data_IF_317266072357
#
_entry.id   IF_317266072357
#
_cell.length_a   1.000
_cell.length_b   1.000
_cell.length_c   1.000
_cell.angle_alpha   90.00
_cell.angle_beta   90.00
_cell.angle_gamma   90.00
#
_symmetry.space_group_name_H-M   'P 1'
#
loop_
_entity.id
_entity.type
_entity.pdbx_description
1 polymer ?
#
# COMPACT_ATOMS: atom_id res chain seq x y z
N UNK A 1 -2.37 -14.56 22.04
CA UNK A 1 -1.24 -14.48 21.02
C UNK A 1 -1.27 -15.25 20.39
N UNK A 2 -1.91 -15.20 18.94
CA UNK A 2 -1.89 -15.68 17.71
C UNK A 2 -1.64 -14.54 16.34
N UNK A 3 -0.40 -15.14 15.94
CA UNK A 3 -0.77 -14.06 14.67
C UNK A 3 -0.13 -15.15 13.56
N UNK A 4 -1.19 -15.59 13.08
CA UNK A 4 -1.30 -16.47 11.65
C UNK A 4 -0.92 -15.88 10.30
N UNK A 5 0.57 -15.65 10.97
CA UNK A 5 0.84 -14.74 9.54
C UNK A 5 2.19 -15.38 8.39
N UNK A 6 1.86 -14.77 7.76
CA UNK A 6 2.23 -16.22 6.30
C UNK A 6 3.82 -15.59 5.94
N UNK A 7 4.71 -15.91 5.92
CA UNK A 7 6.11 -15.59 5.23
C UNK A 7 6.22 -16.37 4.16
N UNK A 8 5.90 -16.98 3.67
CA UNK A 8 6.01 -18.05 2.30
C UNK A 8 5.01 -17.11 1.45
N UNK A 9 3.83 -17.01 1.95
CA UNK A 9 2.84 -16.52 0.69
C UNK A 9 2.60 -14.63 1.60
N UNK A 10 2.63 -14.12 0.66
CA UNK A 10 2.76 -12.57 0.93
C UNK A 10 2.32 -12.00 -0.53
N UNK A 11 2.04 -10.54 -0.71
CA UNK A 11 2.45 -10.18 -1.97
C UNK A 11 3.64 -9.87 -2.21
N UNK A 12 4.22 -10.32 -3.32
CA UNK A 12 5.67 -10.13 -4.40
C UNK A 12 5.19 -9.04 -4.91
N UNK A 13 6.13 -7.95 -5.50
CA UNK A 13 6.46 -7.05 -6.14
C UNK A 13 7.15 -7.49 -7.21
N UNK A 14 6.58 -7.97 -8.18
CA UNK A 14 7.05 -9.07 -9.36
C UNK A 14 7.27 -8.09 -10.47
N UNK A 15 6.32 -7.03 -10.95
CA UNK A 15 6.48 -5.96 -12.37
C UNK A 15 6.16 -5.03 -11.70
N UNK A 16 6.33 -3.85 -12.65
CA UNK A 16 5.57 -2.69 -12.76
C UNK A 16 4.71 -2.58 -13.38
N UNK A 17 4.56 -1.25 -13.49
CA UNK A 17 3.24 -0.88 -14.45
C UNK A 17 3.42 0.48 -15.46
N UNK A 18 3.44 0.33 -16.68
CA UNK A 18 3.54 1.22 -17.65
C UNK A 18 2.65 2.40 -17.78
N UNK A 19 0.92 1.72 -17.38
CA UNK A 19 0.13 3.10 -17.17
C UNK A 19 -0.36 2.60 -16.20
N UNK A 20 -0.99 3.27 -14.81
CA UNK A 20 -1.46 3.42 -13.98
C UNK A 20 -3.10 2.66 -14.26
N UNK A 21 -2.91 0.90 -13.49
CA UNK A 21 -3.80 0.52 -13.14
C UNK A 21 -5.01 0.39 -13.01
N UNK A 22 -6.04 0.04 -13.60
CA UNK A 22 -7.75 0.72 -12.85
C UNK A 22 -8.24 -0.67 -11.41
N UNK A 23 -9.01 -0.53 -11.07
CA UNK A 23 -9.72 -1.92 -10.72
C UNK A 23 -10.71 -2.46 -11.84
N UNK A 24 -11.16 -3.65 -11.71
CA UNK A 24 -11.58 -4.40 -12.52
C UNK A 24 -13.31 -3.83 -12.76
N UNK A 25 -13.46 -3.75 -13.90
CA UNK A 25 -14.52 -2.81 -13.94
C UNK A 25 -15.96 -3.63 -13.42
N UNK A 26 -15.82 -5.06 -13.25
CA UNK A 26 -16.81 -5.76 -12.34
C UNK A 26 -17.52 -5.38 -10.64
N UNK A 27 -16.35 -4.18 -10.27
CA UNK A 27 -16.27 -3.46 -9.37
C UNK A 27 -17.23 -2.20 -9.21
N UNK A 28 -17.36 -2.21 -10.32
CA UNK A 28 -18.21 -0.74 -11.07
C UNK A 28 -20.02 -0.97 -10.49
N UNK A 29 -20.23 -2.12 -10.11
CA UNK A 29 -21.26 -2.67 -9.41
C UNK A 29 -21.62 -2.15 -7.97
N UNK A 30 -20.71 -1.75 -7.62
CA UNK A 30 -20.13 -1.17 -6.03
C UNK A 30 -19.55 0.19 -6.15
N UNK A 31 -20.39 1.23 -6.43
CA UNK A 31 -20.19 2.60 -6.93
C UNK A 31 -18.92 3.40 -6.44
N UNK A 32 -19.60 3.24 -5.00
CA UNK A 32 -19.02 3.83 -3.44
C UNK A 32 -17.47 3.26 -3.27
N UNK A 33 -17.46 1.89 -3.36
CA UNK A 33 -16.55 0.89 -2.98
C UNK A 33 -15.27 1.32 -4.24
N UNK A 34 -15.77 1.34 -5.49
CA UNK A 34 -14.90 1.56 -6.60
C UNK A 34 -14.02 2.89 -6.86
N UNK A 35 -15.01 3.96 -6.21
CA UNK A 35 -14.36 5.02 -6.19
C UNK A 35 -13.60 5.36 -5.01
N UNK A 36 -13.63 4.88 -4.09
CA UNK A 36 -12.50 4.82 -2.66
C UNK A 36 -11.08 4.01 -2.95
N UNK A 37 -11.14 2.75 -4.54
CA UNK A 37 -10.30 1.81 -4.91
C UNK A 37 -9.82 2.63 -5.53
N UNK A 38 -10.46 3.76 -6.47
CA UNK A 38 -9.93 4.42 -7.43
C UNK A 38 -8.91 5.68 -6.75
N UNK A 39 -9.50 5.99 -5.76
CA UNK A 39 -8.90 7.00 -4.93
C UNK A 39 -7.78 6.75 -4.16
N UNK A 40 -7.25 5.64 -3.88
CA UNK A 40 -6.17 5.02 -3.18
C UNK A 40 -4.96 4.65 -4.80
N UNK A 41 -5.48 4.28 -5.69
CA UNK A 41 -4.51 4.43 -6.65
C UNK A 41 -4.54 5.41 -7.02
N UNK A 42 -4.72 6.77 -7.27
CA UNK A 42 -4.56 7.89 -7.37
C UNK A 42 -3.99 8.35 -6.74
N UNK A 43 -4.19 8.82 -5.52
CA UNK A 43 -3.12 9.12 -4.33
C UNK A 43 -1.34 8.45 -4.36
N UNK A 44 -1.78 7.24 -4.62
CA UNK A 44 -0.69 5.96 -4.66
C UNK A 44 0.27 6.48 -6.03
N UNK A 45 -0.43 6.80 -6.92
CA UNK A 45 0.35 7.26 -8.41
C UNK A 45 0.79 8.29 -8.35
N UNK A 46 0.38 9.46 -7.68
CA UNK A 46 0.71 10.19 -7.34
C UNK A 46 1.73 11.10 -6.08
N UNK A 47 2.17 9.45 -5.71
CA UNK A 47 3.40 9.95 -4.47
C UNK A 47 4.78 10.13 -5.20
N UNK A 48 5.22 10.10 -6.65
CA UNK A 48 6.43 10.55 -7.37
C UNK A 48 6.57 11.55 -8.21
N UNK A 49 4.87 12.15 -8.20
CA UNK A 49 4.33 13.68 -9.14
C UNK A 49 4.88 14.68 -8.28
N UNK A 50 5.22 15.94 -9.40
CA UNK A 50 5.74 16.87 -8.84
C UNK A 50 4.38 18.03 -8.20
N UNK A 51 4.77 18.41 -6.98
CA UNK A 51 3.83 19.48 -6.34
C UNK A 51 3.46 20.59 -7.50
N UNK A 52 2.02 20.87 -7.08
CA UNK A 52 2.18 22.69 -7.22
C UNK A 52 2.72 23.18 -6.08
N UNK A 53 4.44 23.56 -6.41
CA UNK A 53 5.26 24.33 -5.86
C UNK A 53 4.56 25.37 -5.13
N UNK A 54 3.84 26.18 -5.76
CA UNK A 54 2.74 27.74 -5.11
C UNK A 54 2.21 27.00 -4.01
N UNK A 55 1.76 25.56 -3.57
CA UNK A 55 1.15 25.24 -2.65
C UNK A 55 2.13 24.68 -1.26
N UNK A 56 2.45 23.69 -1.96
CA UNK A 56 3.71 22.88 -1.02
C UNK A 56 4.69 22.20 -1.51
N UNK A 57 6.04 21.92 -0.82
CA UNK A 57 7.10 21.35 -1.51
C UNK A 57 6.87 20.17 -2.29
N UNK A 58 7.84 19.58 -3.44
CA UNK A 58 7.64 17.97 -3.72
C UNK A 58 8.06 17.06 -2.82
N UNK A 59 8.71 17.43 -1.72
CA UNK A 59 8.88 16.45 -0.32
C UNK A 59 7.44 16.27 0.34
N UNK A 60 6.68 17.42 0.66
CA UNK A 60 5.89 17.32 1.23
C UNK A 60 4.62 17.07 0.55
N UNK A 61 4.10 17.00 -0.64
CA UNK A 61 3.19 16.91 -1.43
C UNK A 61 3.35 14.85 -1.58
N UNK A 62 4.70 14.72 -1.54
CA UNK A 62 4.92 12.43 -1.67
C UNK A 62 4.53 12.55 -0.39
N UNK A 63 4.70 12.97 0.84
CA UNK A 63 3.99 12.70 2.02
C UNK A 63 3.18 12.61 2.41
N UNK A 64 2.30 13.94 1.94
CA UNK A 64 0.78 13.62 2.11
C UNK A 64 0.25 12.89 1.01
N UNK A 65 0.47 12.55 -0.43
CA UNK A 65 -0.10 11.17 -1.11
C UNK A 65 0.28 9.85 -0.53
N UNK A 66 1.45 9.69 0.34
CA UNK A 66 1.60 8.48 1.05
C UNK A 66 0.36 8.46 2.40
N UNK A 67 0.33 9.83 2.73
CA UNK A 67 -0.88 9.82 3.46
C UNK A 67 -2.18 9.12 3.34
N UNK A 68 -2.60 10.30 2.23
CA UNK A 68 -3.58 9.94 1.70
C UNK A 68 -3.88 8.53 1.07
N UNK A 69 -3.14 8.22 0.15
CA UNK A 69 -3.37 6.69 -0.17
C UNK A 69 -3.42 5.67 1.09
N UNK A 70 -2.89 6.03 1.79
CA UNK A 70 -2.58 4.57 3.19
C UNK A 70 -4.24 5.37 4.10
N UNK A 71 -4.52 6.51 4.29
CA UNK A 71 -6.16 6.48 4.34
C UNK A 71 -7.18 6.03 3.79
N UNK A 72 -6.93 6.18 2.75
CA UNK A 72 -8.15 5.71 2.29
C UNK A 72 -8.11 3.90 1.79
N UNK A 73 -7.36 3.53 1.77
CA UNK A 73 -6.83 2.13 1.66
C UNK A 73 -7.34 1.12 2.87
N UNK A 74 -6.86 2.07 4.28
CA UNK A 74 -7.80 1.67 5.34
C UNK A 74 -9.49 2.13 5.83
N UNK A 75 -9.94 2.89 5.17
CA UNK A 75 -11.37 3.27 5.16
C UNK A 75 -11.84 2.66 4.71
N UNK A 76 -11.85 1.53 3.42
CA UNK A 76 -12.78 0.44 2.89
C UNK A 76 -12.92 -0.35 3.74
N UNK A 77 -12.25 -0.73 4.56
CA UNK A 77 -12.32 -1.60 5.90
C UNK A 77 -13.94 -1.07 6.66
N UNK A 78 -13.64 0.32 7.17
CA UNK A 78 -14.36 1.04 7.80
C UNK A 78 -15.75 1.10 7.04
N UNK A 79 -15.59 1.50 6.08
CA UNK A 79 -17.02 1.55 4.52
C UNK A 79 -17.30 0.50 4.51
N UNK A 80 -16.88 -0.66 4.52
CA UNK A 80 -17.48 -1.85 4.14
C UNK A 80 -18.30 -1.96 5.38
N UNK A 81 -17.66 -2.41 6.95
CA UNK A 81 -18.31 -2.63 7.90
C UNK A 81 -19.68 -1.79 7.99
N UNK A 82 -19.93 -0.37 7.94
CA UNK A 82 -20.77 0.20 8.03
C UNK A 82 -21.85 -0.24 6.96
N UNK A 83 -21.39 0.07 5.66
CA UNK A 83 -22.28 -0.34 4.43
C UNK A 83 -22.79 -1.49 3.84
N UNK A 84 -22.39 -2.22 4.11
CA UNK A 84 -22.79 -3.77 3.76
C UNK A 84 -22.24 -4.54 5.30
N UNK A 85 -23.20 -4.66 6.07
CA UNK A 85 -23.33 -5.45 7.63
C UNK A 85 -23.27 -6.98 6.98
N UNK A 86 -24.09 -7.56 5.99
CA UNK A 86 -24.24 -8.85 5.75
C UNK A 86 -22.56 -9.30 5.65
N UNK A 87 -22.18 -8.53 4.71
CA UNK A 87 -20.77 -8.89 4.49
C UNK A 87 -19.78 -9.20 5.61
N UNK A 88 -19.77 -10.82 5.48
CA UNK A 88 -19.00 -11.69 6.69
C UNK A 88 -17.37 -11.68 6.34
N UNK A 89 -17.04 -11.25 5.40
CA UNK A 89 -15.36 -11.15 4.84
C UNK A 89 -14.71 -10.05 5.32
N UNK A 90 -13.83 -9.85 5.07
CA UNK A 90 -12.61 -8.87 5.32
C UNK A 90 -11.80 -8.46 3.92
N UNK A 91 -12.00 -6.93 4.28
CA UNK A 91 -11.09 -6.40 3.19
C UNK A 91 -9.99 -6.40 3.89
N UNK A 92 -9.47 -6.03 5.01
CA UNK A 92 -8.60 -6.08 5.82
C UNK A 92 -9.11 -6.43 7.50
N UNK A 93 -8.50 -7.56 7.98
CA UNK A 93 -9.08 -7.81 9.62
C UNK A 93 -7.61 -8.75 10.25
N UNK A 94 -7.16 -7.69 10.92
CA UNK A 94 -6.03 -8.04 11.66
C UNK A 94 -5.78 -9.54 12.28
N UNK A 95 -7.21 -10.10 12.39
CA UNK A 95 -7.08 -11.43 13.14
C UNK A 95 -7.17 -12.58 11.89
N UNK A 96 -7.25 -12.29 11.07
CA UNK A 96 -7.75 -12.93 10.26
C UNK A 96 -6.62 -13.20 8.95
N UNK A 97 -5.91 -12.00 8.25
CA UNK A 97 -5.08 -11.58 7.12
C UNK A 97 -4.09 -12.22 7.19
N UNK A 98 -3.42 -13.51 6.98
CA UNK A 98 -2.50 -13.87 7.13
C UNK A 98 -0.94 -13.07 6.45
N UNK A 99 -1.39 -11.98 5.34
CA UNK A 99 -0.31 -11.37 4.50
C UNK A 99 0.44 -10.02 5.42
N UNK A 100 1.84 -10.36 5.63
CA UNK A 100 2.46 -9.31 6.63
C UNK A 100 1.92 -7.53 5.97
N UNK A 101 2.32 -7.98 4.48
CA UNK A 101 2.76 -6.28 4.07
C UNK A 101 0.67 -5.62 4.35
N UNK A 102 0.23 -6.37 4.24
CA UNK A 102 -1.12 -5.75 4.63
C UNK A 102 -1.07 -4.92 5.74
N UNK A 103 -0.81 -5.96 7.34
CA UNK A 103 -0.43 -5.64 8.64
C UNK A 103 0.41 -4.60 8.57
N UNK A 104 1.32 -4.64 7.77
CA UNK A 104 2.81 -3.19 7.20
C UNK A 104 1.95 -2.08 6.48
N UNK A 105 0.78 -2.06 5.81
CA UNK A 105 0.19 -0.79 5.46
C UNK A 105 -0.77 -0.01 6.47
N UNK A 106 -1.29 -0.84 7.49
CA UNK A 106 -2.45 -0.60 8.45
C UNK A 106 -1.39 0.06 9.73
N UNK A 107 0.24 -1.02 9.73
CA UNK A 107 0.68 -0.20 10.65
C UNK A 107 1.49 1.51 10.40
N UNK A 108 1.60 1.15 9.07
CA UNK A 108 2.30 2.83 8.77
C UNK A 108 1.22 3.67 8.01
N UNK A 109 0.31 3.45 8.03
CA UNK A 109 -1.21 4.39 8.01
C UNK A 109 -1.12 4.87 9.35
N UNK A 110 -0.85 4.46 10.47
CA UNK A 110 -0.97 4.71 11.80
C UNK A 110 0.61 5.46 11.83
N UNK A 111 1.38 4.86 12.43
CA UNK A 111 2.69 5.47 11.39
C UNK A 111 2.81 7.38 11.09
N UNK A 112 2.04 7.40 9.96
CA UNK A 112 1.54 8.58 9.06
C UNK A 112 0.92 9.53 9.87
N UNK A 113 -0.14 8.65 11.11
CA UNK A 113 -1.31 9.55 11.04
C UNK A 113 -1.01 10.23 12.43
N UNK A 114 -0.17 9.47 13.14
CA UNK A 114 0.00 9.46 14.92
C UNK A 114 0.89 9.49 15.39
N UNK A 115 2.72 9.41 14.73
CA UNK A 115 4.15 9.60 15.15
C UNK A 115 4.58 10.36 14.18
N UNK A 116 5.12 9.97 13.08
CA UNK A 116 5.37 11.10 11.85
C UNK A 116 5.43 10.73 10.44
N UNK A 117 5.93 11.53 9.60
CA UNK A 117 5.69 10.93 8.17
C UNK A 117 6.87 9.92 7.32
N UNK A 118 6.10 9.32 6.64
CA UNK A 118 7.20 8.71 5.71
C UNK A 118 8.16 9.24 4.81
N UNK A 119 9.33 9.45 5.41
CA UNK A 119 10.00 10.38 4.55
C UNK A 119 10.50 9.01 2.79
N UNK A 120 10.63 9.95 2.21
CA UNK A 120 11.08 9.03 0.75
C UNK A 120 12.17 9.40 0.20
N UNK A 121 12.92 8.80 0.02
CA UNK A 121 14.20 8.57 -1.06
C UNK A 121 13.62 7.86 -2.28
N UNK A 122 14.35 8.44 -3.00
CA UNK A 122 14.52 7.80 -4.90
C UNK A 122 15.78 7.38 -4.84
N UNK A 123 15.48 6.61 -6.18
CA UNK A 123 16.59 5.23 -6.38
C UNK A 123 16.08 5.36 -7.90
N UNK A 124 17.32 5.28 -9.08
CA UNK A 124 16.90 4.78 -10.15
C UNK A 124 16.90 3.17 -10.67
N UNK A 125 16.63 2.80 -10.86
CA UNK A 125 16.37 1.55 -11.43
C UNK A 125 16.34 1.54 -13.13
N UNK A 126 16.97 0.35 -13.48
CA UNK A 126 16.78 -0.06 -14.57
C UNK A 126 15.87 -1.18 -15.37
N UNK A 127 14.54 -0.68 -16.28
CA UNK A 127 13.19 -1.36 -16.54
C UNK A 127 13.90 -1.88 -17.96
N UNK A 128 13.16 -3.28 -18.27
CA UNK A 128 12.89 -3.32 -19.99
C UNK A 128 11.84 -3.50 -19.82
N UNK A 129 10.80 -3.14 -21.03
CA UNK A 129 9.58 -2.86 -21.67
C UNK A 129 9.03 -4.29 -22.40
N UNK A 130 8.19 -5.13 -21.68
CA UNK A 130 7.74 -6.57 -22.56
C UNK A 130 7.61 -6.64 -24.21
N UNK A 131 7.29 -5.33 -24.48
CA UNK A 131 7.31 -5.36 -26.39
C UNK A 131 8.94 -4.50 -26.73
N UNK A 132 9.76 -4.45 -25.80
CA UNK A 132 10.78 -3.94 -26.56
C UNK A 132 12.11 -4.36 -25.69
N UNK A 133 12.59 -5.36 -25.53
CA UNK A 133 13.23 -6.38 -24.39
C UNK A 133 14.53 -6.30 -25.23
N UNK A 134 15.23 -5.86 -26.01
CA UNK A 134 16.11 -4.88 -26.69
C UNK A 134 16.79 -4.07 -25.87
N UNK A 135 16.44 -3.22 -25.23
CA UNK A 135 16.28 -1.41 -24.77
C UNK A 135 16.40 -1.77 -23.18
N UNK A 136 16.81 -0.69 -22.29
CA UNK A 136 16.74 -0.64 -20.78
C UNK A 136 16.26 1.18 -20.99
N UNK A 137 15.55 0.89 -19.86
CA UNK A 137 15.05 2.49 -19.86
C UNK A 137 15.39 2.87 -17.97
N UNK A 138 15.73 3.50 -17.71
CA UNK A 138 15.78 4.37 -16.70
C UNK A 138 14.83 4.93 -15.84
N UNK A 139 14.15 4.19 -14.72
CA UNK A 139 13.09 4.62 -14.13
C UNK A 139 12.99 5.09 -12.90
N UNK A 140 13.00 6.25 -12.12
CA UNK A 140 13.22 6.68 -10.98
C UNK A 140 11.83 6.51 -10.14
N UNK A 141 12.52 5.83 -9.00
CA UNK A 141 10.75 5.04 -8.01
C UNK A 141 11.85 6.04 -6.46
N UNK A 142 10.36 6.05 -5.71
CA UNK A 142 10.51 6.65 -4.75
C UNK A 142 10.25 5.66 -3.59
N UNK A 143 11.10 5.23 -1.99
CA UNK A 143 10.38 4.16 -1.49
C UNK A 143 11.05 4.67 0.21
N UNK A 144 10.28 4.56 1.26
CA UNK A 144 10.04 4.93 2.24
C UNK A 144 11.66 4.19 3.00
N UNK A 145 12.20 5.51 3.72
CA UNK A 145 13.69 5.01 3.99
C UNK A 145 13.63 5.45 5.66
N UNK A 146 12.34 5.87 6.42
CA UNK A 146 12.39 5.88 7.71
C UNK A 146 11.62 5.02 8.64
N UNK A 147 11.22 3.72 7.75
CA UNK A 147 10.50 2.65 8.15
C UNK A 147 11.52 1.73 9.43
N UNK A 148 11.98 1.57 10.49
CA UNK A 148 12.31 0.65 11.40
C UNK A 148 11.41 -0.10 12.33
N UNK A 149 12.10 -0.68 13.21
CA UNK A 149 11.26 -1.96 14.17
C UNK A 149 10.99 -0.42 15.48
N UNK A 150 12.20 0.00 15.96
CA UNK A 150 11.98 0.60 17.16
C UNK A 150 11.05 1.95 16.25
N UNK A 151 11.02 2.69 15.06
CA UNK A 151 9.71 3.43 14.81
C UNK A 151 8.52 3.21 14.90
N UNK A 152 8.20 1.52 14.78
CA UNK A 152 6.78 1.23 14.74
C UNK A 152 6.36 0.86 16.01
N UNK A 153 7.67 -0.29 16.94
CA UNK A 153 6.66 -0.38 18.36
C UNK A 153 6.64 0.32 19.21
N UNK A 154 6.17 2.14 18.92
CA UNK A 154 5.68 3.01 19.43
C UNK A 154 3.95 2.85 19.10
N UNK A 155 3.86 2.21 18.31
CA UNK A 155 2.28 2.47 17.67
C UNK A 155 1.85 1.32 18.89
N UNK A 156 0.65 1.86 19.28
CA UNK A 156 -0.06 0.75 20.53
C UNK A 156 -0.69 -0.41 19.16
N UNK A 157 -0.89 -0.50 18.39
CA UNK A 157 -1.13 -1.38 17.23
C UNK A 157 0.46 -2.40 17.00
N UNK A 158 1.02 -2.22 17.27
CA UNK A 158 2.45 -3.06 16.86
C UNK A 158 2.77 -3.95 17.98
N UNK A 159 2.05 -3.78 19.06
CA UNK A 159 2.50 -4.85 20.53
C UNK A 159 2.13 -6.20 19.76
N UNK A 160 0.98 -6.35 19.38
CA UNK A 160 0.47 -7.79 18.60
C UNK A 160 1.68 -8.93 17.89
N UNK A 161 2.77 -7.72 17.43
CA UNK A 161 3.44 -7.84 16.10
C UNK A 161 5.21 -8.31 16.77
N UNK A 162 5.45 -7.55 17.67
CA UNK A 162 6.41 -7.54 18.58
C UNK A 162 7.55 -8.83 18.21
N UNK A 163 7.25 -9.85 18.51
CA UNK A 163 7.94 -10.92 17.86
C UNK A 163 8.37 -11.41 16.26
N UNK A 164 7.60 -10.52 15.70
CA UNK A 164 7.64 -10.70 13.99
C UNK A 164 7.73 -9.63 13.37
N UNK A 165 7.79 -7.98 14.12
CA UNK A 165 8.19 -6.92 13.45
C UNK A 165 9.54 -6.69 13.01
N UNK A 166 10.75 -7.16 13.34
CA UNK A 166 11.50 -7.38 12.71
C UNK A 166 11.31 -7.99 11.17
N UNK A 167 10.79 -8.93 11.12
CA UNK A 167 10.88 -9.56 9.73
C UNK A 167 9.51 -9.29 9.00
N UNK A 168 8.61 -8.66 9.17
CA UNK A 168 7.51 -7.56 8.66
C UNK A 168 7.87 -6.33 7.70
N UNK A 169 9.15 -5.68 8.80
CA UNK A 169 9.69 -4.60 8.50
C UNK A 169 10.53 -5.20 7.43
N UNK A 170 11.54 -6.47 7.00
CA UNK A 170 12.32 -6.70 6.35
C UNK A 170 11.31 -7.28 4.98
N UNK A 171 10.25 -7.83 4.83
CA UNK A 171 9.73 -7.75 4.01
C UNK A 171 8.99 -6.77 3.32
N UNK A 172 8.65 -6.06 4.06
CA UNK A 172 7.99 -4.70 3.38
C UNK A 172 9.20 -3.96 2.79
N UNK A 173 10.20 -3.94 3.47
CA UNK A 173 11.49 -3.07 3.15
C UNK A 173 12.05 -4.12 1.62
N UNK A 174 12.39 -5.00 1.27
CA UNK A 174 12.09 -6.22 0.48
C UNK A 174 11.41 -5.20 -0.95
N UNK A 175 10.15 -5.87 -0.38
CA UNK A 175 9.00 -5.00 -1.66
C UNK A 175 8.74 -3.89 -1.80
N UNK A 176 8.93 -2.82 -0.91
CA UNK A 176 9.06 -1.71 -1.74
C UNK A 176 9.87 -1.24 -2.47
N UNK A 177 10.92 -2.17 -2.58
CA UNK A 177 12.70 -1.42 -3.10
C UNK A 177 12.16 -2.72 -4.42
N UNK A 178 11.34 -3.23 -4.95
CA UNK A 178 11.55 -4.10 -5.74
C UNK A 178 11.13 -2.55 -6.86
N UNK A 179 9.69 -1.99 -6.60
CA UNK A 179 8.82 -0.96 -8.06
C UNK A 179 8.27 0.10 -6.84
N UNK A 180 8.87 0.25 -5.66
CA UNK A 180 8.28 1.89 -4.95
C UNK A 180 7.06 1.40 -4.03
N UNK A 181 6.94 2.71 -3.10
CA UNK A 181 6.04 2.57 -2.43
C UNK A 181 4.82 2.52 -3.31
N UNK A 182 4.80 2.95 -4.14
CA UNK A 182 3.44 3.74 -5.12
C UNK A 182 3.35 2.35 -5.81
N UNK A 183 3.75 1.65 -6.13
CA UNK A 183 3.65 0.33 -6.59
C UNK A 183 2.96 -0.65 -6.06
N UNK A 184 3.46 -1.07 -4.58
CA UNK A 184 3.32 -1.85 -3.42
C UNK A 184 1.71 -1.48 -3.03
N UNK A 185 1.28 -0.21 -2.88
CA UNK A 185 -0.06 0.30 -2.21
C UNK A 185 -0.56 0.14 -3.42
N UNK A 186 -0.13 0.16 -5.12
CA UNK A 186 -1.46 -0.16 -5.82
C UNK A 186 -1.48 -1.60 -5.91
N UNK A 187 -0.70 -2.42 -5.76
CA UNK A 187 -0.74 -4.22 -5.93
C UNK A 187 -1.37 -4.79 -5.19
N UNK A 188 -0.95 -3.99 -3.84
CA UNK A 188 -2.16 -4.30 -2.13
C UNK A 188 -3.63 -4.11 -2.57
N UNK A 189 -3.87 -3.14 -3.37
CA UNK A 189 -5.49 -2.59 -3.36
C UNK A 189 -5.93 -3.62 -4.81
N UNK A 190 -4.87 -3.80 -6.00
CA UNK A 190 -5.68 -4.58 -6.57
C UNK A 190 -5.55 -6.24 -6.23
N UNK A 191 -4.85 -7.19 -5.65
CA UNK A 191 -4.55 -8.24 -5.43
C UNK A 191 -5.91 -8.33 -4.13
N UNK A 192 -5.84 -7.41 -3.06
CA UNK A 192 -7.17 -7.36 -2.29
C UNK A 192 -8.74 -7.23 -3.08
N UNK A 193 -8.93 -6.90 -3.43
CA UNK A 193 -10.07 -6.88 -4.63
C UNK A 193 -10.74 -8.07 -4.58
N UNK A 194 -10.07 -9.06 -4.79
CA UNK A 194 -10.51 -10.55 -5.16
C UNK A 194 -11.57 -10.54 -3.37
N UNK A 195 -11.36 -9.98 -2.53
CA UNK A 195 -12.22 -10.22 -1.12
C UNK A 195 -13.78 -9.48 -1.57
N UNK A 196 -13.60 -9.04 -2.44
CA UNK A 196 -14.82 -8.17 -2.41
C UNK A 196 -16.25 -8.94 -3.59
N UNK A 197 -15.20 -10.19 -4.11
CA UNK A 197 -16.27 -10.90 -5.10
C UNK A 197 -17.66 -11.62 -4.76
N UNK A 198 -18.01 -11.84 -3.25
CA UNK A 198 -18.99 -12.32 -2.39
C UNK A 198 -19.85 -11.20 -2.31
N UNK A 199 -19.58 -9.62 -2.58
CA UNK A 199 -20.89 -8.51 -2.80
C UNK A 199 -20.94 -8.56 -4.21
N UNK A 200 -20.54 -9.02 -5.23
CA UNK A 200 -21.09 -9.00 -6.66
C UNK A 200 -22.25 -9.58 -6.91
#
# INVERSE_FOLDING_TARGET
MHNHLDFQNYTKMEYGHLIIPSPDEKYQKLPDIYDRLCAVIYFASNIDSKSNRSIMSDKAHSEAMVRAALCEWVAIEDYISIACPEYKGAWFNEYVHSNPILHMLKLLRNFNVHIDSSRLEKELIRVMLPFDKDNQYDLEKAYISNVSVDSLEKLHGARKYISHLPKMVDIFNEQQREWGISGLIIKCTLDNTVNLDVLL
#
